data_IF_589132592290
#
_entry.id   IF_589132592290
#
_cell.length_a   1.000
_cell.length_b   1.000
_cell.length_c   1.000
_cell.angle_alpha   90.00
_cell.angle_beta   90.00
_cell.angle_gamma   90.00
#
_symmetry.space_group_name_H-M   'P 1'
#
loop_
_entity.id
_entity.type
_entity.pdbx_description
1 polymer ?
#
# COMPACT_ATOMS: atom_id res chain seq x y z
N UNK A 1 12.97 6.46 -1.69
CA UNK A 1 12.62 6.19 -0.13
C UNK A 1 11.20 7.15 0.06
N UNK A 2 11.57 8.78 -0.54
CA UNK A 2 10.06 9.48 0.01
C UNK A 2 9.04 9.13 -0.32
N UNK A 3 8.94 8.24 -1.35
CA UNK A 3 7.56 7.88 -1.53
C UNK A 3 7.20 6.58 -1.06
N UNK A 4 7.81 5.87 0.01
CA UNK A 4 7.68 4.89 0.77
C UNK A 4 7.65 6.19 2.33
N UNK A 5 8.07 6.57 2.65
CA UNK A 5 7.74 7.88 4.00
C UNK A 5 6.27 8.53 3.56
N UNK A 6 5.89 8.67 2.49
CA UNK A 6 4.50 9.15 2.04
C UNK A 6 3.57 7.88 2.45
N UNK A 7 3.65 6.87 2.33
CA UNK A 7 3.01 5.47 2.05
C UNK A 7 3.01 5.19 3.85
N UNK A 8 4.15 5.31 4.24
CA UNK A 8 3.96 4.84 5.78
C UNK A 8 3.03 6.03 6.63
N UNK A 9 3.16 7.45 6.13
CA UNK A 9 2.54 8.53 6.73
C UNK A 9 0.87 7.90 6.46
N UNK A 10 0.37 7.56 5.76
CA UNK A 10 -0.69 7.44 4.92
C UNK A 10 -1.30 6.14 6.04
N UNK A 11 -0.50 5.51 5.80
CA UNK A 11 -0.89 4.01 6.89
C UNK A 11 -1.15 4.20 8.02
N UNK A 12 -0.44 5.07 8.90
CA UNK A 12 -0.47 5.70 10.55
C UNK A 12 -1.56 6.62 10.21
N UNK A 13 -1.63 7.50 9.74
CA UNK A 13 -2.65 8.25 9.40
C UNK A 13 -4.49 7.71 9.57
N UNK A 14 -4.73 6.89 8.41
CA UNK A 14 -5.01 5.51 8.23
C UNK A 14 -5.63 4.97 9.29
N UNK A 15 -4.62 4.27 10.03
CA UNK A 15 -4.96 3.72 11.03
C UNK A 15 -5.81 4.30 12.90
N UNK A 16 -5.30 5.68 12.56
CA UNK A 16 -5.69 6.90 13.73
C UNK A 16 -7.27 6.81 13.32
N UNK A 17 -7.13 6.81 12.39
CA UNK A 17 -8.70 7.37 11.63
C UNK A 17 -9.70 6.21 11.98
N UNK A 18 -9.29 4.92 11.20
CA UNK A 18 -9.84 3.41 11.82
C UNK A 18 -9.95 3.55 13.30
N UNK A 19 -9.34 3.68 14.58
CA UNK A 19 -9.43 3.55 15.76
C UNK A 19 -10.79 4.13 16.09
N UNK A 20 -11.69 3.36 17.14
CA UNK A 20 -12.63 3.82 17.31
C UNK A 20 -12.23 4.65 18.66
N UNK A 21 -13.06 5.77 18.95
CA UNK A 21 -12.48 6.67 20.19
C UNK A 21 -11.26 7.02 20.08
N UNK A 22 -10.69 6.73 19.08
CA UNK A 22 -9.15 8.06 18.90
C UNK A 22 -9.81 9.20 18.45
N UNK A 23 -9.57 10.46 18.99
CA UNK A 23 -9.65 11.71 19.21
C UNK A 23 -9.24 12.93 18.25
N UNK A 24 -7.99 12.11 17.81
CA UNK A 24 -6.87 12.93 16.77
C UNK A 24 -5.85 11.84 16.40
N UNK A 25 -5.16 12.89 15.71
CA UNK A 25 -3.69 12.45 15.71
C UNK A 25 -2.69 14.09 15.75
N UNK A 26 -2.09 13.79 15.94
CA UNK A 26 -0.40 15.30 15.49
C UNK A 26 0.55 14.33 15.09
N UNK A 27 1.12 15.26 13.81
CA UNK A 27 2.02 14.94 13.36
C UNK A 27 3.41 15.50 13.33
N UNK A 28 4.29 15.33 13.93
CA UNK A 28 5.71 15.86 14.01
C UNK A 28 6.40 16.28 12.90
N UNK A 29 7.05 17.11 12.92
CA UNK A 29 7.76 17.03 11.48
C UNK A 29 7.22 17.21 10.36
N UNK A 30 6.01 18.05 10.07
CA UNK A 30 5.68 18.40 8.82
C UNK A 30 6.73 18.90 7.74
N UNK A 31 7.60 19.55 8.24
CA UNK A 31 8.95 19.85 6.98
C UNK A 31 10.27 19.18 8.80
N UNK A 32 11.28 19.29 7.15
CA UNK A 32 12.59 18.90 8.13
C UNK A 32 13.03 19.66 9.13
N UNK A 33 13.73 19.44 9.93
CA UNK A 33 13.89 20.56 11.51
C UNK A 33 15.47 20.76 11.36
N UNK A 34 16.04 21.67 10.86
CA UNK A 34 17.61 21.97 10.65
C UNK A 34 18.23 21.85 12.27
N UNK A 35 17.57 22.02 13.14
CA UNK A 35 18.14 21.99 14.29
C UNK A 35 18.72 20.99 14.90
N UNK A 36 18.06 19.76 14.36
CA UNK A 36 18.84 18.77 14.65
C UNK A 36 19.36 18.02 13.46
N UNK A 37 20.50 17.55 13.11
CA UNK A 37 21.22 17.21 11.96
C UNK A 37 20.66 16.01 11.27
N UNK A 38 19.83 15.34 12.31
CA UNK A 38 18.98 13.79 12.08
C UNK A 38 17.58 13.65 11.58
N UNK A 39 17.07 14.99 11.86
CA UNK A 39 15.80 14.94 11.58
C UNK A 39 15.44 15.62 10.06
N UNK A 40 15.74 15.20 9.29
CA UNK A 40 15.37 15.43 7.91
C UNK A 40 13.99 14.32 7.21
N UNK A 41 12.99 14.55 8.46
CA UNK A 41 11.76 13.37 7.89
C UNK A 41 10.93 14.01 7.24
N UNK A 42 10.48 15.37 7.47
CA UNK A 42 9.67 15.93 6.83
C UNK A 42 9.29 15.27 5.43
N UNK A 43 7.99 15.81 5.07
CA UNK A 43 7.79 15.50 3.75
C UNK A 43 8.21 16.85 2.59
N UNK A 44 8.50 17.71 3.56
CA UNK A 44 8.68 19.17 3.11
C UNK A 44 10.04 19.89 3.10
N UNK A 45 10.40 20.81 2.90
CA UNK A 45 12.28 20.69 3.33
C UNK A 45 12.27 21.99 3.95
N UNK A 46 13.28 22.21 5.07
CA UNK A 46 12.93 23.37 6.03
C UNK A 46 12.52 24.92 5.57
N UNK A 47 12.37 24.72 4.43
CA UNK A 47 11.74 25.93 3.69
C UNK A 47 10.46 26.22 3.04
N UNK A 48 9.85 25.15 4.06
CA UNK A 48 8.80 24.56 3.30
C UNK A 48 7.93 24.44 1.54
N UNK A 49 9.20 24.09 1.27
CA UNK A 49 9.18 23.88 -0.53
C UNK A 49 9.04 22.32 -0.34
N UNK A 50 8.22 22.50 -1.93
CA UNK A 50 8.00 20.51 -2.07
C UNK A 50 9.63 19.39 -2.58
N UNK A 51 9.58 18.76 -1.25
CA UNK A 51 10.37 17.68 -1.95
C UNK A 51 10.39 16.91 -3.24
N UNK A 52 9.20 16.80 -4.42
CA UNK A 52 9.15 16.36 -5.33
C UNK A 52 8.72 14.93 -5.50
N UNK A 53 8.34 14.09 -3.75
CA UNK A 53 7.77 13.18 -4.23
C UNK A 53 6.04 12.75 -3.74
N UNK A 54 5.15 13.68 -2.90
CA UNK A 54 4.12 13.86 -2.65
C UNK A 54 3.80 15.37 -2.94
N UNK A 55 2.43 15.42 -3.36
CA UNK A 55 1.82 16.76 -3.84
C UNK A 55 0.57 16.85 -2.85
N UNK A 56 0.63 18.08 -2.28
CA UNK A 56 -0.30 18.90 -1.15
C UNK A 56 -2.32 17.83 -1.40
N UNK A 57 -2.08 18.11 -2.76
CA UNK A 57 -3.58 17.40 -3.60
C UNK A 57 -3.59 15.95 -2.74
N UNK A 58 -2.50 15.21 -3.04
CA UNK A 58 -1.93 13.11 -2.93
C UNK A 58 -2.16 13.53 -1.03
N UNK A 59 -1.36 14.24 -0.88
CA UNK A 59 -1.61 13.94 0.90
C UNK A 59 -2.81 14.42 1.77
N UNK A 60 -3.69 15.08 0.86
CA UNK A 60 -4.75 15.79 1.43
C UNK A 60 -5.88 14.62 1.17
N UNK A 61 -6.05 13.65 0.51
CA UNK A 61 -6.34 12.74 0.00
C UNK A 61 -6.84 11.70 1.45
N UNK A 62 -5.78 11.59 2.34
CA UNK A 62 -5.94 10.48 3.56
C UNK A 62 -5.43 11.77 4.47
N UNK A 63 -5.46 12.70 4.81
CA UNK A 63 -5.27 13.66 5.80
C UNK A 63 -5.92 14.69 5.61
N UNK A 64 -7.31 14.63 5.46
CA UNK A 64 -8.51 15.73 5.61
C UNK A 64 -9.61 15.32 6.58
N UNK A 65 -10.27 16.46 6.69
CA UNK A 65 -11.61 16.46 7.48
C UNK A 65 -12.45 15.47 6.74
N UNK A 66 -12.49 15.09 5.94
CA UNK A 66 -13.40 13.48 5.55
C UNK A 66 -12.57 12.89 4.71
N UNK A 67 -12.27 11.60 5.45
CA UNK A 67 -11.58 10.67 4.54
C UNK A 67 -12.03 9.09 4.39
N UNK A 68 -12.30 8.90 2.89
CA UNK A 68 -12.60 7.31 2.70
C UNK A 68 -11.51 6.77 3.29
N UNK A 69 -12.24 4.89 3.72
CA UNK A 69 -10.97 4.36 4.53
C UNK A 69 -11.87 2.85 4.05
N UNK A 70 -10.89 1.54 3.78
CA UNK A 70 -11.08 0.54 3.51
C UNK A 70 -10.23 -0.42 4.42
N UNK A 71 -11.19 -1.51 5.63
CA UNK A 71 -10.34 -2.16 5.83
C UNK A 71 -9.48 -3.55 4.94
N UNK A 72 -8.56 -3.16 4.69
CA UNK A 72 -7.78 -4.33 3.54
C UNK A 72 -7.72 -5.73 4.81
N UNK A 73 -8.00 -6.87 4.49
CA UNK A 73 -7.45 -8.00 5.23
C UNK A 73 -5.80 -8.24 4.93
N UNK A 74 -5.56 -8.32 3.83
CA UNK A 74 -4.72 -8.26 2.74
C UNK A 74 -4.34 -7.45 1.79
N UNK A 75 -3.41 -7.41 1.39
CA UNK A 75 -2.83 -6.44 0.11
C UNK A 75 -2.88 -7.09 -0.91
N UNK A 76 -2.22 -8.86 -1.05
CA UNK A 76 -2.05 -9.06 -2.49
C UNK A 76 -3.07 -10.54 -2.33
N UNK A 77 -3.69 -10.74 -3.42
CA UNK A 77 -4.52 -11.91 -3.01
C UNK A 77 -4.26 -12.71 -4.59
N UNK A 78 -5.35 -13.90 -4.56
CA UNK A 78 -5.36 -15.20 -5.91
C UNK A 78 -6.67 -14.46 -6.65
N UNK A 79 -6.47 -14.78 -7.70
CA UNK A 79 -7.47 -14.47 -9.01
C UNK A 79 -8.47 -15.70 -8.09
N UNK A 80 -8.77 -16.96 -7.70
CA UNK A 80 -9.81 -17.79 -7.27
C UNK A 80 -10.14 -17.07 -6.09
N UNK A 81 -10.20 -16.13 -5.47
CA UNK A 81 -10.68 -15.41 -4.33
C UNK A 81 -11.51 -13.93 -4.95
N UNK A 82 -12.08 -13.67 -3.85
CA UNK A 82 -13.31 -12.93 -4.30
C UNK A 82 -12.65 -11.86 -3.00
N UNK A 83 -12.46 -10.08 -3.86
CA UNK A 83 -12.35 -8.86 -2.96
C UNK A 83 -13.82 -8.76 -1.92
N UNK A 84 -13.66 -8.97 -0.73
CA UNK A 84 -14.66 -8.45 -0.02
C UNK A 84 -13.82 -7.70 0.90
N UNK A 85 -14.27 -6.00 1.04
CA UNK A 85 -13.74 -5.05 1.94
C UNK A 85 -14.39 -4.35 2.43
N UNK A 86 -14.64 -4.12 3.96
CA UNK A 86 -15.66 -3.08 4.50
C UNK A 86 -15.00 -1.40 4.16
N UNK A 87 -15.62 -0.60 3.58
CA UNK A 87 -15.84 0.84 3.14
C UNK A 87 -15.87 1.57 4.39
N UNK A 88 -15.20 2.19 4.92
CA UNK A 88 -15.39 3.18 6.12
C UNK A 88 -15.21 4.41 5.69
N UNK A 89 -16.10 5.75 7.08
CA UNK A 89 -15.16 7.29 6.65
C UNK A 89 -15.28 7.35 8.02
N UNK A 90 -14.13 8.62 7.68
CA UNK A 90 -13.53 9.62 9.12
C UNK A 90 -14.19 11.09 8.48
N UNK A 91 -15.03 11.59 9.33
CA UNK A 91 -15.70 12.88 8.88
C UNK A 91 -15.58 13.60 10.16
N UNK A 92 -14.72 14.54 9.92
CA UNK A 92 -14.64 15.71 10.95
C UNK A 92 -14.53 17.15 10.42
N UNK A 93 -15.55 17.14 9.45
CA UNK A 93 -16.01 18.89 8.86
C UNK A 93 -16.74 19.59 9.59
N UNK A 94 -17.09 20.98 9.56
CA UNK A 94 -17.93 21.09 9.82
C UNK A 94 -19.44 20.94 10.53
N UNK A 95 -20.10 20.12 9.66
CA UNK A 95 -21.41 19.69 10.14
C UNK A 95 -21.62 18.84 9.25
N UNK A 96 -22.35 17.40 9.87
CA UNK A 96 -22.65 16.29 9.01
C UNK A 96 -23.19 16.58 7.82
N UNK A 97 -23.02 15.25 7.13
CA UNK A 97 -23.55 15.54 5.73
C UNK A 97 -24.89 14.52 5.51
N UNK A 98 -26.15 14.78 4.69
CA UNK A 98 -26.69 14.10 4.47
C UNK A 98 -26.76 13.77 3.52
N UNK A 99 -26.89 12.31 3.11
CA UNK A 99 -26.88 11.35 1.88
C UNK A 99 -25.94 11.52 1.21
N UNK A 100 -24.66 11.50 1.98
CA UNK A 100 -23.27 11.30 1.07
C UNK A 100 -23.67 10.52 -0.06
N UNK A 101 -22.91 10.96 -1.59
CA UNK A 101 -22.38 9.88 -2.65
C UNK A 101 -21.53 9.59 -2.11
N UNK A 102 -21.45 8.03 -1.53
CA UNK A 102 -19.91 7.12 -1.65
C UNK A 102 -19.34 6.47 -2.83
N UNK A 103 -18.64 6.85 -3.78
CA UNK A 103 -18.24 6.20 -4.83
C UNK A 103 -17.02 5.38 -4.97
N UNK A 104 -17.45 3.81 -5.17
CA UNK A 104 -15.91 2.92 -5.42
C UNK A 104 -15.69 2.74 -6.56
N UNK A 105 -14.50 2.51 -6.58
CA UNK A 105 -14.09 2.12 -8.18
C UNK A 105 -12.94 1.18 -8.24
N UNK A 106 -13.02 0.15 -9.16
CA UNK A 106 -11.76 -0.79 -9.32
C UNK A 106 -11.06 -0.52 -10.56
N UNK A 107 -10.07 -0.22 -10.95
CA UNK A 107 -9.25 -0.01 -12.12
C UNK A 107 -7.85 -0.56 -11.99
N UNK A 108 -7.41 -0.97 -13.19
CA UNK A 108 -6.29 -2.01 -13.79
C UNK A 108 -5.31 -0.49 -13.35
N UNK A 109 -3.87 -1.63 -14.28
CA UNK A 109 -2.55 -0.31 -14.11
C UNK A 109 -2.70 0.61 -15.63
N UNK A 110 -3.71 0.36 -16.19
CA UNK A 110 -3.57 1.05 -17.20
C UNK A 110 -4.83 2.72 -17.40
N UNK A 111 -5.73 2.10 -15.96
CA UNK A 111 -6.28 3.20 -15.50
C UNK A 111 -7.92 2.62 -15.82
N UNK A 112 -8.09 1.55 -17.10
CA UNK A 112 -9.68 0.71 -17.57
C UNK A 112 -10.07 0.40 -16.15
N UNK A 113 -11.82 0.60 -16.25
CA UNK A 113 -12.58 0.21 -14.66
C UNK A 113 -12.84 -1.16 -15.19
N UNK A 114 -12.52 -1.74 -14.33
CA UNK A 114 -12.74 -3.19 -13.81
C UNK A 114 -14.32 -3.17 -13.51
N UNK A 115 -14.80 -2.34 -12.10
CA UNK A 115 -16.13 -2.22 -11.55
C UNK A 115 -15.89 -1.07 -10.92
N UNK A 116 -17.67 -0.96 -10.43
CA UNK A 116 -17.96 0.02 -9.57
C UNK A 116 -19.56 0.49 -9.26
N UNK A 117 -19.29 0.78 -7.92
CA UNK A 117 -20.75 0.98 -7.58
C UNK A 117 -20.56 2.62 -6.62
N UNK A 118 -21.96 2.25 -5.26
CA UNK A 118 -21.96 3.32 -4.71
C UNK A 118 -22.84 3.40 -3.79
N UNK A 119 -22.51 3.70 -2.38
CA UNK A 119 -23.31 3.68 -1.41
C UNK A 119 -23.60 5.36 -1.09
N UNK A 120 -25.24 5.45 -0.16
CA UNK A 120 -25.88 6.55 0.43
C UNK A 120 -25.82 6.76 1.45
N UNK A 121 -25.00 7.74 2.52
CA UNK A 121 -24.90 7.18 3.58
C UNK A 121 -24.71 9.05 4.68
N UNK A 122 -25.48 8.98 5.43
CA UNK A 122 -25.32 10.06 6.42
C UNK A 122 -24.09 9.91 7.04
N UNK A 123 -23.21 11.14 6.98
CA UNK A 123 -22.23 10.92 7.46
C UNK A 123 -22.13 11.86 8.78
N UNK A 124 -22.13 11.76 10.03
CA UNK A 124 -22.52 12.24 11.35
C UNK A 124 -20.48 12.82 11.60
N UNK A 125 -20.24 13.68 12.86
CA UNK A 125 -19.16 14.30 12.84
C UNK A 125 -18.51 13.03 13.30
N UNK A 126 -17.60 11.97 13.23
CA UNK A 126 -17.36 10.82 13.47
C UNK A 126 -16.58 9.95 12.75
N UNK A 127 -15.40 9.24 13.51
CA UNK A 127 -14.90 8.25 12.75
C UNK A 127 -15.49 6.88 12.53
N UNK A 128 -14.65 6.10 11.68
CA UNK A 128 -15.58 4.44 11.94
C UNK A 128 -17.02 4.23 11.45
N UNK A 129 -17.17 5.60 10.48
CA UNK A 129 -18.47 5.57 9.69
C UNK A 129 -19.13 4.55 8.82
N UNK A 130 -19.89 3.14 9.02
CA UNK A 130 -19.54 2.00 8.00
C UNK A 130 -20.17 2.64 7.15
N UNK A 131 -19.96 2.29 5.65
CA UNK A 131 -20.21 2.88 3.85
C UNK A 131 -21.15 1.84 3.63
N UNK A 132 -20.51 0.72 3.56
CA UNK A 132 -21.06 -0.67 2.67
C UNK A 132 -19.19 -1.60 2.40
N UNK A 133 -20.09 -2.97 2.10
CA UNK A 133 -19.10 -3.68 1.72
C UNK A 133 -18.36 -3.57 0.00
N UNK A 134 -17.53 -3.33 -0.33
CA UNK A 134 -16.85 -3.14 -2.23
C UNK A 134 -16.63 -4.75 -1.97
N UNK A 135 -17.76 -5.43 -3.16
CA UNK A 135 -17.09 -7.35 -3.29
C UNK A 135 -17.13 -7.07 -4.82
N UNK A 136 -16.09 -7.70 -5.09
CA UNK A 136 -15.40 -8.03 -6.67
C UNK A 136 -14.66 -9.17 -6.81
N UNK A 137 -15.09 -10.29 -7.54
CA UNK A 137 -14.64 -11.56 -7.95
C UNK A 137 -13.23 -11.55 -9.04
N UNK A 138 -12.26 -11.88 -8.35
CA UNK A 138 -11.14 -11.67 -8.77
C UNK A 138 -10.63 -12.94 -10.36
N UNK A 139 -11.28 -13.69 -10.58
CA UNK A 139 -11.37 -14.71 -11.55
C UNK A 139 -11.54 -14.31 -13.17
N UNK A 140 -11.39 -13.12 -13.06
CA UNK A 140 -11.19 -12.33 -14.72
C UNK A 140 -9.87 -12.00 -14.61
N UNK A 141 -8.81 -12.11 -13.61
CA UNK A 141 -7.87 -11.58 -13.98
C UNK A 141 -6.77 -13.06 -14.03
N UNK A 142 -5.97 -13.03 -15.14
CA UNK A 142 -5.48 -14.58 -15.68
C UNK A 142 -3.61 -14.09 -15.25
N UNK A 143 -3.46 -12.81 -15.54
CA UNK A 143 -2.19 -12.61 -15.39
C UNK A 143 -1.85 -11.73 -13.74
N UNK A 144 -0.90 -11.76 -13.53
CA UNK A 144 0.04 -10.88 -12.04
C UNK A 144 -0.47 -9.51 -12.85
N UNK A 145 -1.01 -8.77 -11.31
CA UNK A 145 -1.87 -7.64 -12.28
C UNK A 145 -1.62 -6.78 -10.63
N UNK A 146 -1.67 -5.45 -10.84
CA UNK A 146 -1.94 -4.41 -9.90
C UNK A 146 -3.22 -4.04 -10.01
N UNK A 147 -4.45 -3.72 -9.45
CA UNK A 147 -5.69 -2.94 -8.88
C UNK A 147 -5.04 -1.85 -8.10
N UNK A 148 -6.08 -0.90 -8.56
CA UNK A 148 -6.41 0.54 -7.87
C UNK A 148 -7.73 0.34 -7.31
N UNK A 149 -7.91 0.43 -6.25
CA UNK A 149 -9.20 0.52 -5.53
C UNK A 149 -9.75 2.03 -4.97
N UNK A 150 -10.29 2.70 -5.33
CA UNK A 150 -11.03 3.96 -4.84
C UNK A 150 -12.02 4.49 -4.92
N UNK A 151 -12.16 5.46 -3.30
CA UNK A 151 -13.24 5.54 -2.84
C UNK A 151 -13.51 6.81 -3.29
N UNK A 152 -14.70 7.56 -3.25
CA UNK A 152 -14.67 9.36 -3.32
C UNK A 152 -15.82 9.62 -2.68
N UNK A 153 -15.97 10.64 -1.34
CA UNK A 153 -17.26 11.18 -1.05
C UNK A 153 -17.31 12.63 -1.89
N UNK A 154 -18.38 12.27 -2.80
CA UNK A 154 -18.46 13.48 -3.54
C UNK A 154 -18.75 14.74 -3.07
N UNK A 155 -19.70 14.75 -2.31
CA UNK A 155 -20.29 15.95 -1.38
C UNK A 155 -18.97 16.83 -0.22
N UNK A 156 -17.54 15.99 0.01
CA UNK A 156 -16.45 16.41 0.29
C UNK A 156 -15.62 16.78 -0.62
N UNK A 157 -15.49 16.67 -1.69
CA UNK A 157 -14.39 16.42 -2.66
C UNK A 157 -13.19 15.94 -2.71
N UNK A 158 -13.33 14.35 -1.72
CA UNK A 158 -12.29 14.08 -1.28
C UNK A 158 -12.46 12.44 -1.63
N UNK A 159 -11.10 12.06 -2.35
CA UNK A 159 -11.10 10.45 -2.30
C UNK A 159 -9.82 9.94 -1.88
N UNK A 160 -9.66 8.67 -2.14
CA UNK A 160 -8.83 7.93 -1.42
C UNK A 160 -8.59 6.72 -2.50
N UNK A 161 -7.44 6.56 -2.78
CA UNK A 161 -6.99 4.70 -3.20
C UNK A 161 -6.37 4.12 -2.49
N UNK A 162 -5.77 2.74 -2.59
CA UNK A 162 -5.31 1.78 -2.57
C UNK A 162 -4.99 0.86 -3.54
N UNK A 163 -3.39 0.55 -3.86
CA UNK A 163 -3.18 -0.92 -5.05
C UNK A 163 -2.93 -2.09 -4.06
N UNK A 164 -3.37 -3.30 -4.77
CA UNK A 164 -3.84 -4.44 -4.24
C UNK A 164 -3.14 -5.07 -5.58
N UNK A 165 -2.50 -6.03 -5.55
CA UNK A 165 -1.76 -7.21 -6.44
C UNK A 165 -2.25 -8.56 -5.89
N UNK A 166 -2.81 -9.00 -7.26
CA UNK A 166 -3.66 -10.27 -7.57
C UNK A 166 -2.74 -11.30 -8.85
N UNK A 167 -2.39 -12.18 -8.43
CA UNK A 167 -1.96 -13.16 -9.28
C UNK A 167 -2.81 -14.24 -9.46
N UNK A 168 -2.22 -15.46 -10.32
CA UNK A 168 -3.06 -16.56 -10.74
C UNK A 168 -2.75 -17.65 -9.65
N UNK A 169 -3.94 -18.21 -9.26
CA UNK A 169 -4.22 -19.17 -8.33
C UNK A 169 -2.74 -20.05 -8.64
N UNK A 170 -3.11 -21.15 -10.10
CA UNK A 170 -2.83 -21.66 -10.88
C UNK A 170 -1.25 -21.01 -11.52
N UNK A 171 0.56 -21.21 -10.73
CA UNK A 171 1.08 -20.85 -11.76
C UNK A 171 1.25 -21.78 -12.96
N UNK A 172 1.70 -21.06 -14.18
CA UNK A 172 2.24 -22.14 -15.21
C UNK A 172 3.56 -22.30 -14.87
N UNK A 173 3.12 -23.95 -14.93
CA UNK A 173 4.65 -24.92 -14.65
C UNK A 173 6.06 -23.90 -15.66
N UNK A 174 7.05 -23.88 -15.08
CA UNK A 174 8.06 -23.47 -15.80
C UNK A 174 8.99 -24.31 -16.24
N UNK A 175 9.40 -24.20 -17.25
CA UNK A 175 9.30 -25.37 -18.62
C UNK A 175 10.60 -25.90 -17.79
N UNK A 176 11.53 -25.09 -17.11
CA UNK A 176 13.02 -25.19 -16.97
C UNK A 176 13.27 -24.60 -15.95
N UNK A 177 13.49 -25.38 -15.22
CA UNK A 177 13.77 -24.61 -13.57
C UNK A 177 15.39 -24.38 -13.64
N UNK A 178 15.85 -23.38 -12.77
CA UNK A 178 17.01 -23.04 -12.55
C UNK A 178 17.69 -24.73 -11.89
N UNK A 179 19.11 -24.71 -11.60
CA UNK A 179 19.49 -25.96 -10.60
C UNK A 179 20.03 -25.31 -9.04
N UNK A 180 19.36 -25.85 -8.02
CA UNK A 180 18.85 -24.80 -7.06
C UNK A 180 19.89 -25.53 -5.74
N UNK A 181 21.08 -25.24 -5.75
CA UNK A 181 22.15 -25.38 -4.69
C UNK A 181 21.96 -24.24 -3.67
N UNK A 182 22.61 -24.73 -2.30
CA UNK A 182 23.13 -23.97 -0.85
C UNK A 182 24.52 -23.83 -0.55
N UNK A 183 24.64 -24.58 -1.78
CA UNK A 183 26.11 -23.91 -1.43
C UNK A 183 27.17 -23.36 -2.90
N UNK A 184 28.28 -23.13 -2.94
CA UNK A 184 28.73 -22.61 -4.06
C UNK A 184 29.98 -23.69 -4.65
N UNK A 185 29.33 -24.72 -4.64
CA UNK A 185 30.62 -26.08 -4.57
C UNK A 185 31.21 -26.17 -6.62
N UNK A 186 31.95 -26.87 -6.68
CA UNK A 186 32.49 -27.61 -7.81
C UNK A 186 31.26 -27.35 -8.59
N UNK A 187 30.82 -28.61 -8.36
CA UNK A 187 29.25 -28.88 -8.73
C UNK A 187 28.71 -27.73 -9.50
N UNK A 188 28.39 -26.86 -8.37
CA UNK A 188 27.71 -25.28 -8.91
C UNK A 188 29.04 -24.66 -10.14
N UNK A 189 29.65 -24.51 -10.00
CA UNK A 189 30.86 -24.20 -10.88
C UNK A 189 31.11 -24.48 -11.85
N UNK A 190 31.08 -25.94 -12.50
CA UNK A 190 31.09 -26.91 -13.31
C UNK A 190 29.72 -26.29 -14.03
N UNK A 191 28.42 -26.41 -13.48
CA UNK A 191 27.36 -25.69 -13.85
C UNK A 191 26.90 -24.64 -14.92
N UNK A 192 27.67 -23.54 -13.95
CA UNK A 192 28.21 -21.93 -14.61
C UNK A 192 28.72 -22.16 -15.48
N UNK A 193 29.95 -22.76 -15.66
CA UNK A 193 31.08 -22.69 -16.92
C UNK A 193 30.63 -23.36 -18.26
N UNK A 194 29.16 -24.27 -17.87
CA UNK A 194 28.39 -24.60 -19.07
C UNK A 194 27.34 -24.06 -19.39
N UNK A 195 27.05 -22.77 -18.82
CA UNK A 195 25.97 -21.63 -19.29
C UNK A 195 24.44 -21.96 -18.72
N UNK A 196 24.76 -22.53 -17.44
CA UNK A 196 23.56 -23.63 -16.65
C UNK A 196 23.20 -22.12 -15.93
N UNK A 197 21.73 -22.04 -15.83
CA UNK A 197 21.11 -20.95 -14.71
C UNK A 197 21.00 -21.86 -13.35
N UNK A 198 21.69 -21.12 -12.49
CA UNK A 198 21.95 -21.98 -11.19
C UNK A 198 21.08 -20.99 -10.03
N UNK A 199 20.35 -21.13 -9.24
CA UNK A 199 19.56 -20.19 -8.23
C UNK A 199 20.37 -20.93 -6.51
N UNK A 200 21.14 -19.51 -5.82
CA UNK A 200 21.63 -20.26 -5.01
C UNK A 200 20.85 -19.68 -3.93
N UNK A 201 20.35 -20.38 -3.41
CA UNK A 201 20.13 -20.10 -1.86
C UNK A 201 20.52 -20.47 -1.21
N UNK A 202 21.28 -19.56 -0.45
CA UNK A 202 22.65 -19.48 1.00
C UNK A 202 21.58 -19.88 2.23
N UNK A 203 22.03 -20.44 3.26
CA UNK A 203 21.70 -20.51 4.48
C UNK A 203 22.20 -19.00 4.98
N UNK A 204 21.43 -19.09 5.86
CA UNK A 204 21.68 -17.61 6.96
C UNK A 204 22.78 -17.83 7.75
N UNK A 205 23.46 -16.99 8.07
CA UNK A 205 25.36 -16.93 8.01
C UNK A 205 26.22 -18.17 7.79
N UNK A 206 25.87 -18.65 6.41
CA UNK A 206 26.63 -19.06 5.50
C UNK A 206 27.70 -18.06 4.52
N UNK A 207 27.38 -16.63 4.67
CA UNK A 207 28.45 -15.76 3.99
C UNK A 207 29.43 -15.29 5.80
N UNK A 208 30.71 -14.85 5.40
CA UNK A 208 31.40 -14.52 6.33
C UNK A 208 31.15 -13.24 6.10
N UNK A 209 31.30 -12.53 7.87
CA UNK A 209 30.94 -10.89 8.02
C UNK A 209 32.11 -9.93 7.07
N UNK A 210 33.20 -10.82 7.32
CA UNK A 210 34.19 -9.77 6.84
C UNK A 210 34.14 -9.58 5.01
N UNK A 211 33.11 -10.48 4.61
CA UNK A 211 32.84 -10.96 3.16
C UNK A 211 32.14 -10.16 2.45
N UNK A 212 30.70 -9.76 3.40
CA UNK A 212 29.52 -9.37 2.80
C UNK A 212 28.34 -8.69 3.95
N UNK A 213 28.92 -8.27 4.86
CA UNK A 213 28.41 -8.11 6.28
C UNK A 213 27.27 -8.76 6.83
N UNK A 214 26.72 -8.00 7.87
CA UNK A 214 25.55 -9.56 8.08
C UNK A 214 24.12 -8.86 8.15
N UNK A 215 24.12 -9.73 6.88
CA UNK A 215 22.23 -9.24 6.27
C UNK A 215 21.34 -9.58 6.78
N UNK A 216 21.60 -10.53 8.38
CA UNK A 216 20.48 -9.85 9.50
C UNK A 216 20.58 -9.01 10.44
N UNK A 217 21.67 -8.31 10.38
CA UNK A 217 21.74 -7.12 10.92
C UNK A 217 20.53 -6.09 10.31
N UNK A 218 19.45 -6.32 9.18
CA UNK A 218 18.65 -5.24 8.92
C UNK A 218 17.78 -5.63 8.89
N UNK A 219 16.70 -6.45 9.84
CA UNK A 219 15.69 -7.02 10.53
C UNK A 219 15.32 -7.30 11.90
N UNK A 220 16.63 -6.11 12.76
CA UNK A 220 15.69 -5.46 13.98
C UNK A 220 15.07 -4.08 13.76
#
# INVERSE_FOLDING_TARGET
SGRLQTLCYKADIEAALRTPGFAGFQLLDLHDFPGQGTALVGVLDPFWDEKGYVTPKEYSTFCNKTVPLIRFPKMVWLNNETLNVPVELAHFGEKALQGANIIWKISNQSGEKLAQGSFVKDLPIANCIPAGNIEYALSGIEEPSQLTVSVEVKEANNSNRWNIWVYPAKQKAVEKLPYIASTLDDQVMNRLEKGENVLLLLAPGSILPEKGGDILSLIH
#
